data_IF_447177473625
#
_entry.id   IF_447177473625
#
_cell.length_a   1.000
_cell.length_b   1.000
_cell.length_c   1.000
_cell.angle_alpha   90.00
_cell.angle_beta   90.00
_cell.angle_gamma   90.00
#
_symmetry.space_group_name_H-M   'P 1'
#
loop_
_entity.id
_entity.type
_entity.pdbx_description
1 polymer ?
#
# COMPACT_ATOMS: atom_id res chain seq x y z
N UNK A 1 -21.91 21.74 -7.25
CA UNK A 1 -22.16 20.21 -6.90
C UNK A 1 -23.59 19.34 -5.64
N UNK A 2 -24.27 18.65 -6.41
CA UNK A 2 -24.72 17.94 -5.35
C UNK A 2 -23.51 17.88 -4.40
N UNK A 3 -23.87 17.82 -3.30
CA UNK A 3 -23.56 16.95 -1.62
C UNK A 3 -24.12 16.02 -1.84
N UNK A 4 -22.80 15.01 -1.66
CA UNK A 4 -22.94 13.71 -1.82
C UNK A 4 -22.19 12.98 -0.66
N UNK A 5 -23.38 11.56 -0.16
CA UNK A 5 -23.42 10.77 1.33
C UNK A 5 -22.44 9.61 0.61
N UNK A 6 -21.14 9.21 1.08
CA UNK A 6 -20.26 8.39 0.69
C UNK A 6 -19.96 7.48 2.02
N UNK A 7 -20.74 6.18 1.68
CA UNK A 7 -20.41 5.22 2.95
C UNK A 7 -18.77 4.59 2.63
N UNK A 8 -18.15 4.40 3.17
CA UNK A 8 -16.62 2.87 3.34
C UNK A 8 -17.28 1.63 3.78
N UNK A 9 -16.93 0.89 3.27
CA UNK A 9 -16.71 -0.81 4.22
C UNK A 9 -14.89 -1.08 4.20
N UNK A 10 -14.81 -1.08 5.29
CA UNK A 10 -13.80 -2.18 5.96
C UNK A 10 -13.51 -2.74 6.95
N UNK A 11 -12.82 -3.37 7.32
CA UNK A 11 -13.09 -4.45 8.72
C UNK A 11 -12.96 -3.91 9.97
N UNK A 12 -11.45 -3.09 10.04
CA UNK A 12 -11.04 -1.94 10.93
C UNK A 12 -10.15 -1.18 10.58
N UNK A 13 -10.11 -0.20 11.22
CA UNK A 13 -8.80 0.81 11.22
C UNK A 13 -7.79 1.07 12.00
N UNK A 14 -6.80 -0.11 12.05
CA UNK A 14 -5.89 -0.26 12.44
C UNK A 14 -4.25 0.38 12.03
N UNK A 15 -3.97 -0.65 10.81
CA UNK A 15 -2.79 0.21 9.80
C UNK A 15 -2.84 -0.93 8.45
N UNK A 16 -2.24 -0.05 7.97
CA UNK A 16 -2.46 -1.13 6.32
C UNK A 16 -2.83 0.23 5.05
N UNK A 17 -2.63 0.22 3.75
CA UNK A 17 -2.46 0.35 2.78
C UNK A 17 -4.39 0.88 2.76
N UNK A 18 -4.83 -0.25 2.59
CA UNK A 18 -6.46 0.20 2.85
C UNK A 18 -6.84 0.85 3.57
N UNK A 19 -6.80 0.95 5.13
CA UNK A 19 -7.01 2.02 6.02
C UNK A 19 -6.41 3.16 5.80
N UNK A 20 -5.46 3.31 5.37
CA UNK A 20 -4.37 4.54 5.17
C UNK A 20 -5.06 5.08 3.82
N UNK A 21 -5.61 4.43 2.56
CA UNK A 21 -6.36 5.16 1.56
C UNK A 21 -7.73 5.16 1.67
N UNK A 22 -8.46 4.74 2.80
CA UNK A 22 -9.63 5.34 3.52
C UNK A 22 -9.94 6.52 4.33
N UNK A 23 -8.68 6.71 4.92
CA UNK A 23 -9.06 7.93 5.44
C UNK A 23 -8.56 9.18 4.39
N UNK A 24 -7.76 8.97 3.35
CA UNK A 24 -7.08 9.59 2.37
C UNK A 24 -8.55 10.31 1.83
N UNK A 25 -9.22 9.42 1.03
CA UNK A 25 -10.53 9.45 0.33
C UNK A 25 -11.86 10.31 1.52
N UNK A 26 -11.91 9.78 2.70
CA UNK A 26 -12.76 10.06 3.76
C UNK A 26 -12.38 11.77 3.71
N UNK A 27 -10.93 12.57 3.88
CA UNK A 27 -10.76 13.61 3.85
C UNK A 27 -10.76 14.45 2.61
N UNK A 28 -10.61 13.73 1.76
CA UNK A 28 -10.79 14.13 0.18
C UNK A 28 -12.08 14.95 0.02
N UNK A 29 -12.93 13.64 0.09
CA UNK A 29 -14.45 13.96 0.31
C UNK A 29 -15.10 14.95 1.43
N UNK A 30 -14.84 15.21 2.36
CA UNK A 30 -14.71 16.35 3.53
C UNK A 30 -14.38 17.67 2.80
N UNK A 31 -13.02 17.98 2.46
CA UNK A 31 -12.69 18.55 1.82
C UNK A 31 -13.73 19.74 1.10
N UNK A 32 -13.87 18.21 -0.27
CA UNK A 32 -15.10 18.92 -1.27
C UNK A 32 -16.39 18.76 -1.09
N UNK A 33 -16.84 19.30 0.68
CA UNK A 33 -18.37 19.45 0.99
C UNK A 33 -19.31 18.34 1.12
N UNK A 34 -18.41 16.99 0.47
CA UNK A 34 -19.16 15.99 0.62
C UNK A 34 -19.55 15.41 2.14
N UNK A 35 -20.65 14.76 2.32
CA UNK A 35 -20.57 13.60 3.47
C UNK A 35 -19.69 12.29 3.25
N UNK A 36 -19.01 12.01 4.16
CA UNK A 36 -17.56 10.81 4.22
C UNK A 36 -18.21 10.68 5.90
N UNK A 37 -18.60 8.83 5.43
CA UNK A 37 -18.93 7.89 6.59
C UNK A 37 -18.00 6.87 6.30
N UNK A 38 -17.58 6.28 7.48
CA UNK A 38 -16.63 4.52 6.92
C UNK A 38 -17.30 4.23 8.47
N UNK A 39 -17.53 2.52 8.02
CA UNK A 39 -18.30 1.82 8.76
C UNK A 39 -17.17 0.63 8.75
N UNK A 40 -16.74 0.32 9.96
CA UNK A 40 -15.62 -0.53 10.55
C UNK A 40 -15.56 -1.07 12.02
N UNK A 41 -14.84 -2.17 12.31
CA UNK A 41 -15.09 -2.41 13.98
C UNK A 41 -14.53 -1.51 14.45
N UNK A 42 -13.52 -0.30 14.04
CA UNK A 42 -12.85 0.40 15.13
C UNK A 42 -11.56 0.23 14.87
N UNK A 43 -10.59 1.52 15.86
CA UNK A 43 -9.39 0.77 15.49
C UNK A 43 -8.85 2.27 15.39
N UNK A 44 -7.27 2.54 15.68
CA UNK A 44 -6.11 3.54 16.14
C UNK A 44 -6.50 4.30 14.93
N UNK A 45 -6.82 4.26 13.67
CA UNK A 45 -6.91 5.18 12.78
C UNK A 45 -8.68 6.29 12.86
N UNK A 46 -9.27 5.80 13.52
CA UNK A 46 -10.43 5.93 13.92
C UNK A 46 -10.29 7.99 14.50
N UNK A 47 -9.84 8.07 15.44
CA UNK A 47 -9.45 9.62 15.62
C UNK A 47 -8.80 10.59 14.78
N UNK A 48 -7.85 9.60 14.00
CA UNK A 48 -7.53 10.35 12.97
C UNK A 48 -8.63 10.42 11.72
N UNK A 49 -9.49 10.01 11.64
CA UNK A 49 -10.89 9.95 10.49
C UNK A 49 -11.56 11.00 10.64
N UNK A 50 -11.92 10.81 12.24
CA UNK A 50 -12.84 12.06 13.04
C UNK A 50 -12.44 13.52 12.83
N UNK A 51 -10.58 13.28 13.22
CA UNK A 51 -9.84 14.80 13.09
C UNK A 51 -10.32 15.49 11.24
N UNK A 52 -10.64 14.48 10.62
CA UNK A 52 -10.66 14.84 9.15
C UNK A 52 -12.33 15.38 8.54
N UNK A 53 -12.69 15.36 9.58
CA UNK A 53 -14.38 15.84 10.02
C UNK A 53 -15.03 14.47 8.80
N UNK A 54 -14.39 13.33 8.81
CA UNK A 54 -15.36 12.28 8.38
C UNK A 54 -16.24 11.76 9.56
N UNK A 55 -17.19 10.71 9.60
CA UNK A 55 -17.92 10.27 10.32
C UNK A 55 -16.86 8.78 10.39
N UNK A 56 -17.30 7.79 12.03
CA UNK A 56 -17.34 6.56 12.11
C UNK A 56 -18.60 5.97 12.58
N UNK A 57 -19.23 4.98 12.21
CA UNK A 57 -20.27 4.05 12.62
C UNK A 57 -19.78 2.95 13.12
N UNK A 58 -19.55 2.17 14.44
CA UNK A 58 -19.33 1.27 14.46
C UNK A 58 -19.82 -0.33 14.60
N UNK A 59 -19.51 -1.22 13.57
CA UNK A 59 -20.21 -2.24 13.05
C UNK A 59 -19.32 -2.89 12.97
N UNK A 60 -19.28 -4.10 13.53
CA UNK A 60 -17.80 -5.49 13.62
C UNK A 60 -18.16 -6.17 11.93
N UNK A 61 -18.24 -5.39 10.93
CA UNK A 61 -17.97 -6.38 9.23
C UNK A 61 -17.08 -6.88 9.01
N UNK A 62 -16.05 -7.18 9.93
CA UNK A 62 -14.62 -7.83 9.61
C UNK A 62 -14.52 -9.10 10.30
N UNK A 63 -15.71 -9.29 11.15
CA UNK A 63 -15.09 -10.98 11.97
C UNK A 63 -15.98 -11.55 11.08
N UNK A 64 -14.81 -12.97 11.24
CA UNK A 64 -15.62 -14.15 9.94
C UNK A 64 -15.94 -15.00 10.72
N UNK A 65 -17.40 -14.76 11.07
CA UNK A 65 -18.10 -15.82 11.50
C UNK A 65 -19.57 -15.66 11.20
N UNK A 66 -20.44 -17.09 11.13
CA UNK A 66 -21.76 -16.62 10.56
C UNK A 66 -22.60 -15.55 10.94
N UNK A 67 -22.51 -15.41 11.95
CA UNK A 67 -23.40 -14.34 13.13
C UNK A 67 -22.78 -13.32 12.49
N UNK A 68 -21.97 -13.18 12.18
CA UNK A 68 -21.43 -11.48 11.28
C UNK A 68 -22.74 -11.39 9.94
N UNK A 69 -23.19 -12.69 9.33
CA UNK A 69 -24.46 -12.01 8.46
C UNK A 69 -25.81 -11.27 9.08
N UNK A 70 -26.24 -11.26 10.73
CA UNK A 70 -27.21 -10.67 11.16
C UNK A 70 -27.11 -8.91 10.49
N UNK A 71 -25.68 -8.75 10.65
CA UNK A 71 -25.56 -7.43 10.40
C UNK A 71 -25.40 -6.87 8.90
N UNK A 72 -25.87 -7.80 8.02
CA UNK A 72 -26.53 -7.19 6.58
C UNK A 72 -28.05 -6.62 6.77
N UNK A 73 -28.88 -6.68 7.91
CA UNK A 73 -30.23 -5.85 8.22
C UNK A 73 -29.58 -4.42 8.82
N UNK A 74 -28.50 -4.31 9.69
CA UNK A 74 -28.31 -3.77 10.56
C UNK A 74 -27.53 -2.23 9.38
N UNK A 75 -26.50 -2.57 8.98
CA UNK A 75 -25.95 -2.51 7.79
C UNK A 75 -27.00 -1.42 6.93
N UNK A 76 -28.02 -2.13 6.20
CA UNK A 76 -29.00 -1.85 4.92
C UNK A 76 -29.79 -0.52 6.03
N UNK A 77 -30.31 -0.66 7.53
CA UNK A 77 -31.32 -0.18 8.37
C UNK A 77 -29.99 1.11 7.73
N UNK A 78 -28.99 1.55 8.59
CA UNK A 78 -27.97 2.84 8.68
C UNK A 78 -27.44 3.28 7.09
N UNK A 79 -27.59 2.86 6.13
CA UNK A 79 -27.46 3.26 4.47
C UNK A 79 -28.89 3.69 4.31
N UNK A 80 -29.66 3.23 4.44
CA UNK A 80 -31.01 3.79 4.72
C UNK A 80 -31.14 5.28 5.38
N UNK A 81 -30.63 5.27 6.73
CA UNK A 81 -30.80 6.29 7.50
C UNK A 81 -29.93 7.47 7.49
N UNK A 82 -28.95 7.25 7.18
CA UNK A 82 -27.67 7.68 5.91
C UNK A 82 -28.11 8.68 5.07
N UNK A 83 -29.16 8.27 4.31
CA UNK A 83 -29.22 8.82 2.84
C UNK A 83 -28.15 8.38 1.96
N UNK A 84 -27.60 7.49 2.39
CA UNK A 84 -26.56 7.19 1.50
C UNK A 84 -26.75 7.37 -0.54
N UNK A 85 -25.71 7.85 -1.13
CA UNK A 85 -25.72 7.80 -2.31
C UNK A 85 -24.72 6.98 -3.22
N UNK A 86 -23.92 7.14 -2.37
CA UNK A 86 -22.59 5.55 -2.77
C UNK A 86 -21.80 4.58 -1.92
N UNK A 87 -21.77 3.62 -1.69
CA UNK A 87 -21.35 2.38 -0.75
C UNK A 87 -20.47 2.19 -1.31
N UNK A 88 -19.29 2.27 -0.85
CA UNK A 88 -18.11 1.86 -1.16
C UNK A 88 -17.10 0.89 -0.81
N UNK A 89 -16.78 -0.12 -0.86
CA UNK A 89 -16.47 -1.91 -0.54
C UNK A 89 -15.19 -1.98 -0.47
N UNK A 90 -14.26 -1.55 0.74
CA UNK A 90 -12.32 -2.10 0.57
C UNK A 90 -11.94 -3.13 1.03
N UNK A 91 -12.76 -4.20 1.24
CA UNK A 91 -12.63 -5.62 1.94
C UNK A 91 -13.98 -6.63 1.58
N UNK A 92 -13.14 -7.76 1.24
CA UNK A 92 -14.28 -8.89 0.58
C UNK A 92 -15.33 -9.50 1.68
N UNK A 93 -14.95 -9.08 3.06
CA UNK A 93 -15.84 -9.93 3.74
C UNK A 93 -17.16 -8.43 4.05
N UNK A 94 -16.60 -7.15 4.36
CA UNK A 94 -17.73 -5.82 4.34
C UNK A 94 -18.48 -5.91 2.89
N UNK A 95 -17.78 -6.07 1.97
CA UNK A 95 -18.17 -6.44 0.51
C UNK A 95 -19.73 -7.14 0.29
N UNK A 96 -19.46 -8.47 0.89
CA UNK A 96 -20.22 -9.65 0.56
C UNK A 96 -21.59 -8.74 1.87
N UNK A 97 -21.05 -8.18 3.09
CA UNK A 97 -22.54 -7.38 3.68
C UNK A 97 -22.97 -6.08 3.08
N UNK A 98 -22.38 -5.57 2.75
CA UNK A 98 -22.34 -4.20 1.61
C UNK A 98 -23.56 -4.66 0.58
N UNK A 99 -22.89 -5.78 -0.47
CA UNK A 99 -23.60 -6.00 -1.56
C UNK A 99 -25.31 -6.28 -1.29
N UNK A 100 -25.47 -7.11 -0.25
CA UNK A 100 -26.58 -7.67 0.26
C UNK A 100 -27.60 -6.45 0.78
N UNK A 101 -26.81 -5.75 1.97
CA UNK A 101 -27.48 -4.87 2.34
C UNK A 101 -28.03 -3.83 1.21
N UNK A 102 -26.94 -2.99 0.26
CA UNK A 102 -27.65 -2.51 -0.74
C UNK A 102 -28.63 -2.82 -2.40
N UNK A 103 -28.62 -4.14 -1.97
CA UNK A 103 -29.77 -5.13 -2.62
C UNK A 103 -30.85 -5.12 -2.16
N UNK A 104 -30.86 -5.43 -1.00
CA UNK A 104 -32.02 -5.19 -0.30
C UNK A 104 -32.73 -3.95 -0.32
N UNK A 105 -32.19 -2.68 -0.59
CA UNK A 105 -32.87 -1.29 -0.37
C UNK A 105 -33.71 -1.23 -1.58
N UNK A 106 -35.28 -0.71 -1.80
CA UNK A 106 -35.58 -0.10 -2.21
C UNK A 106 -34.86 1.00 -3.61
N UNK A 107 -35.32 -0.01 -4.98
CA UNK A 107 -34.62 0.58 -6.00
C UNK A 107 -35.03 2.30 -5.89
N UNK A 108 -35.97 3.62 -5.98
CA UNK A 108 -35.98 4.60 -5.72
C UNK A 108 -34.88 5.13 -4.67
N UNK A 109 -34.71 4.47 -3.20
CA UNK A 109 -33.35 4.64 -2.52
C UNK A 109 -31.99 4.03 -2.69
N UNK A 110 -32.09 3.41 -3.51
CA UNK A 110 -30.41 2.26 -3.62
C UNK A 110 -29.62 3.50 -3.67
N UNK A 111 -28.48 2.92 -3.05
CA UNK A 111 -26.97 3.96 -3.45
C UNK A 111 -26.45 3.00 -4.42
N UNK A 112 -25.11 3.62 -5.40
CA UNK A 112 -24.64 3.26 -6.13
C UNK A 112 -23.56 2.02 -5.44
N UNK A 113 -23.20 1.11 -5.79
CA UNK A 113 -22.61 -0.12 -5.51
C UNK A 113 -21.03 0.47 -6.13
N UNK A 114 -20.52 0.49 -5.56
CA UNK A 114 -18.34 0.57 -5.56
C UNK A 114 -17.26 -0.18 -4.85
N UNK A 115 -16.83 -0.79 -5.97
CA UNK A 115 -15.58 -1.76 -5.07
C UNK A 115 -14.52 -1.45 -5.56
N UNK A 116 -13.24 -1.42 -4.88
CA UNK A 116 -11.71 -1.50 -4.98
C UNK A 116 -11.23 -2.70 -4.88
N UNK A 117 -10.67 -3.25 -5.92
CA UNK A 117 -9.41 -4.29 -5.83
C UNK A 117 -8.03 -4.23 -5.01
N UNK A 118 -7.99 -3.87 -4.30
CA UNK A 118 -6.66 -3.74 -3.51
C UNK A 118 -5.27 -4.71 -3.28
N UNK A 119 -5.77 -6.11 -3.68
CA UNK A 119 -4.68 -7.17 -3.56
C UNK A 119 -4.94 -8.27 -4.56
N UNK A 120 -4.18 -8.81 -5.22
CA UNK A 120 -3.62 -10.21 -6.07
C UNK A 120 -4.59 -11.29 -5.07
N UNK A 121 -5.62 -11.13 -4.88
CA UNK A 121 -6.25 -12.22 -3.70
C UNK A 121 -6.24 -13.76 -4.60
N UNK A 122 -5.98 -14.52 -3.83
CA UNK A 122 -6.43 -15.68 -4.63
C UNK A 122 -7.93 -16.09 -5.06
N UNK A 123 -8.34 -16.21 -6.80
CA UNK A 123 -9.30 -16.06 -7.60
C UNK A 123 -10.15 -17.36 -6.56
N UNK A 124 -11.28 -16.79 -6.57
CA UNK A 124 -12.26 -17.76 -5.86
C UNK A 124 -14.32 -16.95 -5.71
N UNK A 125 -15.05 -17.41 -5.34
CA UNK A 125 -16.50 -17.21 -5.25
C UNK A 125 -16.51 -16.18 -4.50
N UNK A 126 -15.78 -16.64 -3.40
CA UNK A 126 -15.71 -15.33 -2.04
C UNK A 126 -14.90 -14.23 -2.27
N UNK A 127 -13.79 -13.92 -3.12
CA UNK A 127 -13.35 -12.99 -3.97
C UNK A 127 -13.88 -11.97 -5.43
N UNK A 128 -14.57 -13.10 -5.69
CA UNK A 128 -15.38 -12.16 -6.91
C UNK A 128 -16.27 -11.32 -6.28
N UNK A 129 -16.49 -10.87 -5.13
CA UNK A 129 -17.81 -9.79 -4.83
C UNK A 129 -17.02 -8.70 -4.50
N UNK A 130 -15.59 -8.75 -5.15
CA UNK A 130 -15.01 -7.38 -5.14
C UNK A 130 -14.97 -6.82 -6.76
N UNK A 131 -15.84 -7.60 -7.71
CA UNK A 131 -15.79 -7.08 -9.12
C UNK A 131 -17.20 -7.03 -8.81
N UNK A 132 -18.33 -6.98 -8.78
CA UNK A 132 -19.66 -6.91 -8.52
C UNK A 132 -20.36 -5.50 -8.15
N UNK A 133 -19.06 -4.10 -8.61
CA UNK A 133 -19.58 -3.12 -8.29
C UNK A 133 -19.98 -2.72 -9.61
N UNK A 134 -20.57 -1.43 -9.70
CA UNK A 134 -21.41 -0.65 -10.89
C UNK A 134 -19.83 0.14 -11.69
N UNK A 135 -19.17 0.22 -10.29
CA UNK A 135 -17.71 0.64 -11.33
C UNK A 135 -16.71 0.12 -10.36
N UNK A 136 -15.90 -0.73 -10.94
CA UNK A 136 -14.86 -1.83 -9.87
C UNK A 136 -13.30 -0.84 -10.10
N UNK A 137 -13.09 0.04 -8.88
CA UNK A 137 -11.27 0.32 -8.95
C UNK A 137 -10.35 -0.23 -9.10
N UNK A 138 -9.43 -0.63 -9.99
CA UNK A 138 -8.53 -1.25 -10.02
C UNK A 138 -7.44 -0.54 -9.99
N UNK A 139 -6.08 -1.29 -8.33
CA UNK A 139 -5.15 0.10 -7.91
C UNK A 139 -3.97 0.05 -8.97
N UNK A 140 -4.00 -0.71 -10.46
CA UNK A 140 -2.94 -0.39 -11.37
C UNK A 140 -3.79 -1.11 -12.83
N UNK A 141 -2.77 -1.40 -13.32
CA UNK A 141 -2.91 -2.40 -14.78
C UNK A 141 -2.76 -3.37 -14.26
N UNK A 142 -1.47 -4.02 -13.57
CA UNK A 142 -1.77 -5.06 -13.35
C UNK A 142 -2.86 -5.97 -12.41
N UNK A 143 -3.85 -4.62 -11.42
CA UNK A 143 -4.95 -5.78 -10.92
C UNK A 143 -6.01 -5.49 -11.78
N UNK A 144 -5.93 -4.69 -13.13
CA UNK A 144 -7.37 -4.83 -13.55
C UNK A 144 -6.75 -5.82 -15.08
N UNK A 145 -5.67 -6.53 -15.34
CA UNK A 145 -5.66 -7.99 -16.03
C UNK A 145 -5.61 -9.08 -15.48
N UNK A 146 -5.09 -8.55 -14.08
CA UNK A 146 -5.66 -9.91 -13.02
C UNK A 146 -7.12 -10.12 -12.73
N UNK A 147 -8.15 -8.67 -12.76
CA UNK A 147 -9.31 -9.45 -12.86
C UNK A 147 -10.18 -9.56 -14.18
N UNK A 148 -10.06 -9.12 -15.21
CA UNK A 148 -10.08 -9.79 -16.57
C UNK A 148 -9.85 -10.89 -16.89
N UNK A 149 -8.69 -11.64 -16.04
CA UNK A 149 -7.92 -12.99 -16.33
C UNK A 149 -8.84 -14.04 -15.89
N UNK A 150 -9.32 -13.57 -14.37
CA UNK A 150 -9.35 -14.75 -13.23
C UNK A 150 -11.44 -14.19 -13.16
N UNK A 151 -11.58 -13.28 -13.69
CA UNK A 151 -13.46 -13.01 -13.64
C UNK A 151 -13.81 -12.60 -14.93
N UNK A 152 -13.74 -13.75 -16.50
CA UNK A 152 -14.34 -13.12 -17.51
C UNK A 152 -15.33 -12.55 -17.50
N UNK A 153 -16.50 -12.93 -16.75
CA UNK A 153 -17.85 -12.12 -17.05
C UNK A 153 -18.04 -10.73 -16.27
N UNK A 154 -16.79 -10.38 -16.07
CA UNK A 154 -16.93 -8.77 -15.75
C UNK A 154 -16.75 -7.72 -16.83
N UNK A 155 -17.42 -7.10 -17.42
CA UNK A 155 -17.50 -6.08 -18.16
C UNK A 155 -16.52 -5.07 -18.49
N UNK A 156 -15.40 -5.14 -18.94
CA UNK A 156 -14.16 -4.06 -19.00
C UNK A 156 -14.12 -2.70 -18.90
N UNK A 157 -15.41 -2.08 -19.23
CA UNK A 157 -15.87 -1.10 -18.94
C UNK A 157 -16.32 -0.50 -17.72
N UNK A 158 -16.78 -1.80 -16.88
CA UNK A 158 -16.96 -1.20 -15.38
C UNK A 158 -15.40 -1.15 -14.52
N UNK A 159 -14.44 -1.83 -15.05
CA UNK A 159 -13.09 -1.35 -14.31
C UNK A 159 -12.64 0.24 -14.70
N UNK A 160 -12.21 0.96 -13.42
CA UNK A 160 -11.52 2.16 -13.67
C UNK A 160 -10.01 1.40 -12.77
N UNK A 161 -8.91 1.95 -13.72
CA UNK A 161 -7.72 1.81 -13.17
C UNK A 161 -7.81 3.10 -12.59
N UNK A 162 -7.56 3.76 -11.20
CA UNK A 162 -7.28 4.63 -9.87
C UNK A 162 -5.43 3.89 -9.06
N UNK A 163 -4.90 4.90 -9.86
CA UNK A 163 -3.43 3.82 -8.79
C UNK A 163 -3.49 5.12 -7.50
N UNK A 164 -2.85 4.26 -6.64
CA UNK A 164 -2.13 4.49 -5.19
C UNK A 164 -1.67 6.58 -5.29
N UNK A 165 -1.96 6.56 -4.88
CA UNK A 165 -0.69 7.74 -4.53
C UNK A 165 0.03 8.16 -3.96
N UNK A 166 1.39 8.90 -3.78
CA UNK A 166 2.14 9.24 -2.69
C UNK A 166 1.89 10.87 -2.35
N UNK A 167 1.55 10.82 -1.55
CA UNK A 167 1.90 12.35 -0.63
C UNK A 167 2.94 13.46 -0.67
N UNK A 168 3.45 14.36 -2.40
CA UNK A 168 4.72 14.72 -2.19
C UNK A 168 4.60 15.87 -1.06
N UNK A 169 3.70 16.02 -0.26
CA UNK A 169 4.64 17.03 1.13
C UNK A 169 5.01 16.18 2.16
N UNK A 170 4.36 14.98 2.19
CA UNK A 170 5.44 13.71 3.23
C UNK A 170 5.92 13.57 2.93
N UNK A 171 6.08 13.22 1.58
CA UNK A 171 7.90 12.72 0.84
C UNK A 171 8.44 13.33 0.34
N UNK A 172 8.79 14.55 0.41
CA UNK A 172 9.57 16.09 -0.45
C UNK A 172 10.56 15.37 -0.58
N UNK A 173 11.18 15.79 -2.20
CA UNK A 173 12.44 15.48 -2.66
C UNK A 173 13.65 16.26 -2.22
N UNK A 174 14.40 15.15 -1.37
CA UNK A 174 16.10 15.42 -0.87
C UNK A 174 16.95 15.21 -1.79
N UNK A 175 18.05 16.18 -1.66
CA UNK A 175 19.09 16.28 -2.92
C UNK A 175 19.76 14.81 -2.18
N UNK A 176 20.60 14.28 -2.89
CA UNK A 176 21.50 13.24 -2.85
C UNK A 176 22.75 13.05 -2.04
N UNK A 177 23.10 14.40 -2.12
CA UNK A 177 24.56 15.22 -1.38
C UNK A 177 24.21 15.59 0.31
N UNK A 178 22.36 15.80 0.42
CA UNK A 178 22.24 16.38 1.79
C UNK A 178 22.52 14.76 3.29
N UNK A 179 23.44 15.13 3.63
CA UNK A 179 23.64 14.49 4.95
C UNK A 179 22.80 14.62 6.08
N UNK A 180 22.12 15.28 5.76
CA UNK A 180 21.35 15.96 7.16
C UNK A 180 19.98 14.36 7.74
N UNK A 181 19.42 13.55 6.59
CA UNK A 181 18.44 12.90 7.19
C UNK A 181 19.32 11.57 7.26
N UNK A 182 20.78 11.26 6.54
CA UNK A 182 21.45 10.49 7.35
C UNK A 182 21.65 10.48 8.47
N UNK A 183 22.40 11.60 9.01
CA UNK A 183 22.66 12.12 10.25
C UNK A 183 21.80 11.52 11.74
N UNK A 184 20.54 12.14 11.55
CA UNK A 184 19.18 11.92 11.55
C UNK A 184 18.76 10.69 12.42
N UNK A 185 18.94 9.55 11.11
CA UNK A 185 19.01 8.20 11.60
C UNK A 185 19.66 7.64 12.53
N UNK A 186 20.93 8.03 12.20
CA UNK A 186 22.44 7.74 13.13
C UNK A 186 21.98 7.82 14.22
N UNK A 187 21.81 9.02 14.69
CA UNK A 187 21.72 9.55 16.09
C UNK A 187 20.45 8.67 16.98
N UNK A 188 19.57 8.36 16.05
CA UNK A 188 18.25 7.15 16.71
C UNK A 188 19.32 5.31 16.19
N UNK A 189 19.88 5.19 15.36
CA UNK A 189 20.17 3.92 15.20
C UNK A 189 21.68 3.78 15.38
N UNK A 190 22.51 4.34 15.90
CA UNK A 190 24.06 4.11 15.64
C UNK A 190 24.80 3.45 14.70
N UNK A 191 23.84 2.08 14.76
CA UNK A 191 24.51 1.34 13.78
C UNK A 191 24.61 1.13 12.82
N UNK A 192 23.60 2.59 11.94
CA UNK A 192 23.78 2.95 10.89
C UNK A 192 24.60 4.20 10.57
N UNK A 193 25.59 4.62 11.27
CA UNK A 193 26.48 5.65 10.86
C UNK A 193 27.29 5.27 10.14
N UNK A 194 28.18 6.29 9.66
CA UNK A 194 29.37 6.66 8.53
C UNK A 194 28.46 6.46 7.30
N UNK A 195 29.52 6.83 6.33
CA UNK A 195 29.66 6.99 4.91
C UNK A 195 29.21 5.65 3.86
N UNK A 196 29.04 4.93 4.65
CA UNK A 196 28.60 3.13 4.15
C UNK A 196 27.72 3.28 3.48
N UNK A 197 27.53 2.72 2.21
CA UNK A 197 25.83 3.01 1.43
C UNK A 197 24.90 2.50 2.27
N UNK A 198 23.85 2.77 2.34
CA UNK A 198 22.26 1.75 3.13
C UNK A 198 21.09 1.49 1.83
N UNK A 199 21.23 0.49 2.01
CA UNK A 199 20.26 -0.61 1.90
C UNK A 199 19.10 -0.14 2.85
N UNK A 200 18.05 0.21 2.09
CA UNK A 200 16.83 0.47 2.58
C UNK A 200 15.76 -0.67 2.56
N UNK A 201 15.16 -1.56 3.17
CA UNK A 201 13.71 -2.56 2.65
C UNK A 201 12.92 -2.30 3.76
N UNK A 202 11.73 -1.43 4.07
CA UNK A 202 10.76 -1.06 4.51
C UNK A 202 9.34 -2.31 4.89
N UNK A 203 8.99 -2.76 5.65
CA UNK A 203 7.82 -3.55 5.72
C UNK A 203 7.81 -4.56 7.11
N UNK A 204 6.95 -5.08 7.08
CA UNK A 204 6.40 -6.05 8.28
C UNK A 204 7.05 -7.14 8.21
N UNK A 205 7.78 -7.74 9.04
CA UNK A 205 8.24 -8.97 9.24
C UNK A 205 8.03 -10.19 8.85
N UNK A 206 7.42 -10.53 7.64
CA UNK A 206 7.19 -11.71 6.72
C UNK A 206 7.57 -12.12 6.22
N UNK A 207 7.60 -13.22 5.75
CA UNK A 207 8.41 -13.91 4.64
C UNK A 207 7.90 -13.51 3.19
N UNK A 208 6.67 -12.78 2.96
CA UNK A 208 6.36 -12.39 1.71
C UNK A 208 7.03 -10.99 1.58
N UNK A 209 7.72 -10.36 2.49
CA UNK A 209 8.48 -9.17 1.47
C UNK A 209 9.60 -8.94 1.65
N UNK A 210 10.48 -10.84 1.42
CA UNK A 210 11.43 -11.33 0.57
C UNK A 210 12.89 -10.43 1.66
N UNK A 211 12.80 -9.95 2.59
CA UNK A 211 14.44 -10.10 3.95
C UNK A 211 14.75 -10.83 3.54
N UNK A 212 15.45 -12.38 3.14
CA UNK A 212 15.89 -12.84 2.93
C UNK A 212 16.86 -13.06 1.53
N UNK A 213 16.41 -12.28 0.64
CA UNK A 213 17.04 -12.15 -0.36
C UNK A 213 17.63 -10.72 -0.07
N UNK A 214 17.09 -9.98 0.41
CA UNK A 214 17.99 -8.54 0.85
C UNK A 214 19.20 -8.76 1.77
N UNK A 215 19.31 -9.95 2.70
CA UNK A 215 20.17 -10.63 3.33
C UNK A 215 21.55 -11.05 2.61
N UNK A 216 20.95 -11.82 1.60
CA UNK A 216 21.77 -12.45 0.28
C UNK A 216 22.38 -11.63 -0.23
N UNK A 217 21.94 -9.99 -1.03
CA UNK A 217 22.32 -9.16 -1.57
C UNK A 217 23.72 -8.50 -0.86
N UNK A 218 23.32 -8.21 0.45
CA UNK A 218 24.30 -7.88 1.11
C UNK A 218 25.07 -8.65 1.39
N UNK A 219 24.91 -9.65 1.45
CA UNK A 219 26.71 -10.61 1.66
C UNK A 219 27.28 -10.49 -0.22
N UNK A 220 26.83 -10.67 -0.90
CA UNK A 220 27.19 -10.65 -2.46
C UNK A 220 27.70 -8.98 -2.38
N UNK A 221 27.16 -7.77 -2.13
CA UNK A 221 27.61 -6.75 -1.75
C UNK A 221 29.14 -6.68 -1.40
N UNK A 222 29.23 -7.18 -0.13
CA UNK A 222 30.31 -7.43 0.82
C UNK A 222 31.46 -8.18 0.33
N UNK A 223 30.80 -9.52 -0.30
CA UNK A 223 32.09 -9.64 -1.03
C UNK A 223 32.72 -9.68 -2.03
N UNK A 224 31.89 -8.67 -3.00
CA UNK A 224 32.23 -7.66 -3.83
C UNK A 224 33.13 -6.27 -3.36
N UNK A 225 33.24 -6.08 -2.38
CA UNK A 225 33.89 -5.19 -1.45
C UNK A 225 33.48 -3.93 -1.57
N UNK A 226 31.65 -4.08 -1.25
CA UNK A 226 31.02 -3.10 -0.82
C UNK A 226 30.79 -2.65 0.18
N UNK A 227 31.19 -2.15 1.39
CA UNK A 227 30.70 -2.58 2.79
C UNK A 227 29.45 -2.01 3.55
N UNK A 228 28.25 -2.28 2.75
CA UNK A 228 27.35 -1.51 2.53
C UNK A 228 26.22 -2.40 3.79
N UNK A 229 25.45 -0.83 4.24
CA UNK A 229 24.47 -1.44 5.80
C UNK A 229 23.26 -1.75 4.99
N UNK A 230 22.42 -2.66 5.44
CA UNK A 230 21.07 -3.08 5.78
C UNK A 230 20.18 -2.66 6.23
N UNK A 231 19.23 -1.62 6.09
CA UNK A 231 17.96 -1.34 7.30
C UNK A 231 16.77 -1.95 7.05
N UNK A 232 16.23 -2.65 7.49
CA UNK A 232 14.94 -3.23 7.93
C UNK A 232 13.64 -2.66 8.50
N UNK A 233 13.23 -2.09 8.96
CA UNK A 233 12.23 -1.21 9.77
C UNK A 233 10.85 -1.87 9.19
N UNK A 234 9.86 -1.77 10.54
CA UNK A 234 8.88 -3.29 10.70
C UNK A 234 8.99 -4.25 10.48
N UNK A 235 10.80 -5.06 10.72
CA UNK A 235 10.38 -6.43 10.49
C UNK A 235 10.20 -6.68 12.19
N UNK A 236 10.96 -5.90 12.72
CA UNK A 236 10.28 -6.43 14.55
C UNK A 236 8.93 -5.54 14.95
N UNK A 237 7.77 -7.00 14.85
CA UNK A 237 6.51 -6.52 14.97
C UNK A 237 6.26 -8.27 16.63
N UNK A 238 5.08 -7.57 17.66
CA UNK A 238 4.41 -8.67 17.88
C UNK A 238 4.17 -9.50 17.57
N UNK A 239 4.16 -11.05 17.74
CA UNK A 239 4.50 -12.05 17.13
C UNK A 239 5.14 -12.48 15.44
N UNK A 240 6.25 -11.58 15.65
CA UNK A 240 7.05 -12.16 14.25
C UNK A 240 8.96 -12.47 15.43
N UNK A 241 8.64 -12.70 16.23
CA UNK A 241 9.89 -13.28 17.26
C UNK A 241 10.80 -14.08 16.23
N UNK A 242 9.69 -15.22 15.89
CA UNK A 242 10.71 -16.66 15.21
C UNK A 242 11.13 -16.04 13.95
N UNK A 243 10.20 -15.11 12.93
CA UNK A 243 10.64 -15.39 11.75
C UNK A 243 12.17 -14.31 12.17
N UNK A 244 12.03 -13.23 13.08
CA UNK A 244 13.24 -12.14 13.47
C UNK A 244 14.06 -13.25 13.45
N UNK A 245 14.19 -13.94 14.53
CA UNK A 245 15.26 -15.25 14.77
C UNK A 245 16.11 -15.30 13.39
N UNK A 246 15.06 -16.14 12.54
CA UNK A 246 15.60 -17.00 11.45
C UNK A 246 16.27 -15.84 10.66
N UNK A 247 16.03 -14.70 10.06
CA UNK A 247 16.29 -13.86 9.32
C UNK A 247 17.70 -13.62 10.21
N UNK A 248 17.73 -13.46 11.26
CA UNK A 248 19.00 -13.39 12.75
C UNK A 248 20.66 -13.89 12.38
N UNK A 249 19.75 -15.44 11.91
CA UNK A 249 20.07 -16.99 12.17
C UNK A 249 21.32 -16.78 10.32
N UNK A 250 20.28 -16.76 9.54
CA UNK A 250 20.95 -16.46 8.22
C UNK A 250 21.80 -15.24 7.67
N UNK A 251 21.59 -13.87 8.75
CA UNK A 251 22.74 -13.02 8.70
C UNK A 251 24.31 -13.23 9.28
N UNK A 252 23.99 -13.79 10.95
CA UNK A 252 25.30 -14.58 11.39
C UNK A 252 25.81 -15.69 10.36
N UNK A 253 25.19 -16.84 9.92
CA UNK A 253 25.64 -17.36 8.60
C UNK A 253 26.68 -17.31 7.29
N UNK A 254 26.06 -15.41 7.60
CA UNK A 254 26.17 -14.98 5.82
C UNK A 254 27.37 -14.33 6.27
N UNK A 255 27.90 -13.99 7.74
CA UNK A 255 28.80 -12.81 8.33
C UNK A 255 28.12 -11.68 7.75
N UNK A 256 27.59 -11.28 7.82
CA UNK A 256 26.90 -9.64 7.98
C UNK A 256 25.75 -8.83 9.23
N UNK A 257 25.98 -10.17 10.24
CA UNK A 257 25.12 -9.65 11.44
C UNK A 257 25.73 -8.24 11.69
N UNK A 258 26.75 -7.43 11.67
CA UNK A 258 26.85 -6.34 12.27
C UNK A 258 26.66 -5.22 11.07
N UNK A 259 26.39 -5.72 9.43
CA UNK A 259 25.49 -4.60 8.74
C UNK A 259 24.30 -4.55 8.69
N UNK A 260 23.35 -5.40 9.58
CA UNK A 260 21.98 -5.43 9.63
C UNK A 260 21.47 -5.42 10.64
N UNK A 261 20.13 -4.16 10.80
CA UNK A 261 19.85 -3.52 11.42
C UNK A 261 18.18 -3.89 11.32
N UNK A 262 17.55 -4.31 12.32
CA UNK A 262 15.78 -4.42 12.05
C UNK A 262 15.43 -4.38 13.07
N UNK A 263 14.02 -3.25 12.97
CA UNK A 263 13.57 -2.23 14.06
C UNK A 263 12.04 -2.52 13.72
N UNK A 264 11.19 -1.95 15.36
CA UNK A 264 9.96 -1.28 14.63
C UNK A 264 9.71 -0.75 13.54
N UNK A 265 8.69 -0.65 13.39
CA UNK A 265 7.93 0.07 12.29
C UNK A 265 8.33 1.49 12.89
N UNK A 266 8.74 2.52 11.84
CA UNK A 266 9.20 3.80 11.83
C UNK A 266 7.73 4.97 11.49
N UNK A 267 7.62 5.81 12.45
CA UNK A 267 6.60 6.84 11.79
C UNK A 267 7.72 7.89 10.88
N UNK A 268 8.76 7.55 10.66
CA UNK A 268 9.87 8.69 9.87
C UNK A 268 10.07 8.34 8.79
N UNK A 269 8.96 7.36 8.26
CA UNK A 269 9.58 6.73 6.88
C UNK A 269 10.06 7.36 5.83
N UNK A 270 9.68 8.55 5.57
CA UNK A 270 10.02 9.83 5.03
C UNK A 270 12.03 10.06 4.91
N UNK A 271 12.41 10.31 5.96
CA UNK A 271 13.62 10.67 6.21
C UNK A 271 14.05 8.95 6.42
N UNK A 272 13.82 8.08 6.84
CA UNK A 272 14.22 6.83 6.02
C UNK A 272 14.70 6.47 4.52
N UNK A 273 13.75 7.05 4.15
CA UNK A 273 13.85 6.80 2.77
C UNK A 273 14.77 7.88 2.20
N UNK A 274 15.04 9.10 2.52
CA UNK A 274 16.08 10.10 2.52
C UNK A 274 17.39 10.00 2.99
N UNK A 275 17.44 9.36 3.59
CA UNK A 275 18.84 8.47 4.29
C UNK A 275 19.59 7.47 3.33
N UNK A 276 18.74 6.85 2.71
CA UNK A 276 19.24 5.83 2.13
C UNK A 276 20.39 6.11 0.66
N UNK A 277 20.08 4.69 0.20
CA UNK A 277 20.94 4.96 -1.19
C UNK A 277 20.25 4.30 -1.60
N UNK A 278 19.64 3.11 -1.70
CA UNK A 278 19.16 2.33 -2.30
C UNK A 278 17.76 1.37 -2.12
N UNK A 279 16.52 1.87 -2.30
CA UNK A 279 15.71 1.07 -1.89
C UNK A 279 15.14 -0.43 -2.30
N UNK A 280 14.60 -0.92 -1.23
CA UNK A 280 14.47 -3.10 -2.11
C UNK A 280 12.84 -2.39 -1.68
N UNK A 281 12.75 -3.67 -3.02
CA UNK A 281 11.11 -4.07 -2.81
C UNK A 281 11.44 -5.49 -3.40
N UNK A 282 10.84 -6.33 -2.52
CA UNK A 282 11.84 -7.50 -2.64
C UNK A 282 10.66 -8.49 -2.66
N UNK A 283 9.62 -8.34 -2.81
CA UNK A 283 8.37 -9.54 -2.32
C UNK A 283 8.16 -10.57 -3.13
N UNK A 284 7.86 -11.73 -2.68
CA UNK A 284 8.03 -13.05 -3.19
C UNK A 284 6.58 -13.25 -3.86
N UNK A 285 5.69 -12.49 -3.81
CA UNK A 285 4.88 -12.43 -4.41
C UNK A 285 3.78 -11.10 -4.84
N UNK A 286 3.65 -11.32 -6.12
CA UNK A 286 3.53 -9.51 -6.42
C UNK A 286 2.27 -8.54 -5.85
N UNK A 287 2.65 -7.45 -5.93
CA UNK A 287 1.88 -6.68 -5.35
C UNK A 287 0.72 -6.05 -5.52
N UNK A 288 -0.06 -5.68 -5.82
CA UNK A 288 -1.13 -4.54 -6.21
C UNK A 288 -0.29 -3.60 -6.88
N UNK A 289 0.08 -2.79 -5.94
CA UNK A 289 0.61 -1.30 -6.47
C UNK A 289 2.15 -1.17 -6.21
N UNK A 290 2.62 -0.99 -4.87
CA UNK A 290 3.82 -0.63 -4.27
C UNK A 290 4.17 0.17 -3.92
N UNK A 291 3.80 1.24 -2.84
CA UNK A 291 3.41 1.97 -2.44
C UNK A 291 5.52 2.90 -2.01
N UNK A 292 5.76 1.64 -1.85
CA UNK A 292 7.27 1.84 -1.71
C UNK A 292 7.81 2.19 -2.85
N UNK A 293 7.30 2.31 -3.51
CA UNK A 293 8.37 2.68 -5.17
C UNK A 293 8.20 3.86 -4.97
N UNK A 294 6.97 4.64 -5.47
CA UNK A 294 6.79 6.22 -5.81
C UNK A 294 7.10 6.86 -4.47
N UNK A 295 7.16 6.02 -3.05
CA UNK A 295 7.71 6.96 -2.06
C UNK A 295 9.11 7.30 -2.17
N UNK A 296 10.08 6.03 -2.74
CA UNK A 296 11.07 6.56 -2.41
C UNK A 296 11.51 7.44 -3.61
N UNK A 297 10.81 7.17 -4.78
CA UNK A 297 11.01 7.72 -6.08
C UNK A 297 10.50 9.14 -5.58
N UNK A 298 9.67 9.74 -4.60
CA UNK A 298 9.53 10.73 -4.53
C UNK A 298 10.33 11.32 -3.78
N UNK A 299 11.15 11.03 -2.36
CA UNK A 299 12.33 11.29 -2.34
C UNK A 299 13.44 11.60 -2.79
N UNK A 300 13.46 10.85 -3.96
CA UNK A 300 14.45 11.43 -4.58
C UNK A 300 15.59 9.91 -4.54
N UNK A 301 14.94 8.72 -4.36
CA UNK A 301 16.07 7.74 -3.89
C UNK A 301 15.69 6.80 -5.00
N UNK A 302 16.73 5.86 -5.33
CA UNK A 302 16.68 4.67 -6.29
C UNK A 302 16.31 3.66 -6.25
N UNK A 303 15.01 3.09 -6.33
CA UNK A 303 14.48 1.76 -6.03
C UNK A 303 14.88 0.37 -7.11
N UNK A 304 15.14 -0.64 -6.26
CA UNK A 304 15.38 -2.16 -6.70
C UNK A 304 14.73 -2.92 -6.43
N UNK A 305 14.11 -3.83 -7.53
CA UNK A 305 13.02 -4.60 -7.19
C UNK A 305 12.40 -5.63 -8.17
N UNK A 306 11.78 -6.59 -7.86
CA UNK A 306 11.34 -7.95 -8.68
C UNK A 306 10.68 -6.90 -9.59
N UNK A 307 10.65 -7.16 -11.05
CA UNK A 307 9.98 -6.69 -12.39
C UNK A 307 8.11 -8.07 -12.14
N UNK A 308 7.66 -7.58 -10.96
CA UNK A 308 6.34 -8.39 -11.30
C UNK A 308 5.24 -7.39 -10.47
N UNK A 309 3.98 -7.82 -11.10
CA UNK A 309 2.86 -7.10 -9.82
C UNK A 309 3.00 -5.48 -10.67
N UNK A 310 2.33 -4.62 -9.64
CA UNK A 310 2.20 -3.49 -9.65
C UNK A 310 3.70 -2.72 -9.75
N UNK A 311 4.56 -3.27 -8.35
CA UNK A 311 5.81 -3.22 -8.42
C UNK A 311 7.05 -3.40 -9.86
N UNK A 312 7.18 -4.04 -10.66
CA UNK A 312 7.09 -4.05 -12.24
C UNK A 312 6.67 -3.31 -12.81
N UNK A 313 5.21 -2.80 -12.75
CA UNK A 313 4.24 -2.09 -13.37
C UNK A 313 5.41 -0.56 -13.52
N UNK A 314 5.01 0.12 -12.29
CA UNK A 314 5.92 0.70 -11.33
C UNK A 314 7.33 1.11 -11.99
N UNK A 315 8.31 0.50 -11.33
CA UNK A 315 9.26 0.21 -12.40
C UNK A 315 9.78 0.50 -13.49
N UNK A 316 9.14 -0.32 -14.58
CA UNK A 316 9.10 0.33 -15.89
C UNK A 316 8.93 1.57 -16.62
N UNK A 317 7.74 2.10 -15.74
CA UNK A 317 7.23 3.25 -16.04
C UNK A 317 8.47 4.48 -15.59
N UNK A 318 8.63 4.37 -14.34
CA UNK A 318 9.25 5.54 -13.56
C UNK A 318 10.61 5.06 -13.52
N UNK A 319 11.23 4.08 -13.50
CA UNK A 319 12.89 3.95 -13.28
C UNK A 319 12.78 2.40 -13.70
N UNK A 320 13.16 2.00 -14.80
CA UNK A 320 13.40 0.65 -15.90
C UNK A 320 14.38 0.19 -15.41
N UNK A 321 15.54 0.66 -15.32
CA UNK A 321 16.83 0.12 -14.11
C UNK A 321 16.97 -0.27 -13.14
N UNK A 322 15.62 -0.06 -12.30
CA UNK A 322 15.45 -0.63 -10.55
C UNK A 322 15.07 -2.18 -11.31
N UNK A 323 14.61 -2.36 -12.46
CA UNK A 323 13.07 -3.81 -12.46
C UNK A 323 14.22 -4.87 -13.02
N UNK A 324 14.22 -6.02 -12.06
CA UNK A 324 14.95 -6.98 -12.00
C UNK A 324 14.04 -8.43 -11.89
N UNK A 325 14.40 -9.86 -12.64
CA UNK A 325 13.40 -10.83 -12.83
C UNK A 325 13.62 -11.45 -11.62
N UNK A 326 12.51 -12.21 -10.96
CA UNK A 326 11.65 -12.76 -10.21
C UNK A 326 12.96 -13.69 -9.87
N UNK A 327 13.72 -13.61 -8.83
CA UNK A 327 13.93 -14.96 -8.14
C UNK A 327 15.84 -14.63 -8.85
N UNK A 328 16.22 -13.87 -9.89
CA UNK A 328 17.45 -13.73 -10.03
C UNK A 328 18.91 -13.18 -9.44
N UNK A 329 18.87 -13.62 -8.50
CA UNK A 329 20.06 -13.07 -6.79
C UNK A 329 21.23 -12.54 -8.16
N UNK A 330 21.92 -13.16 -9.03
CA UNK A 330 22.99 -12.61 -9.82
C UNK A 330 22.54 -11.38 -10.66
N UNK A 331 21.34 -10.79 -11.16
CA UNK A 331 20.81 -10.11 -11.65
C UNK A 331 20.69 -8.53 -10.79
N UNK A 332 20.32 -9.06 -9.98
CA UNK A 332 19.70 -8.11 -8.25
C UNK A 332 20.82 -7.71 -7.74
N UNK A 333 22.13 -8.41 -7.45
CA UNK A 333 23.23 -7.98 -7.06
C UNK A 333 23.96 -6.99 -7.98
N UNK A 334 24.48 -7.35 -9.15
CA UNK A 334 24.83 -6.96 -10.95
C UNK A 334 24.01 -5.33 -10.25
N UNK A 335 22.55 -5.51 -10.83
CA UNK A 335 21.97 -4.08 -10.23
C UNK A 335 22.44 -3.25 -9.31
N UNK A 336 22.16 -4.11 -8.27
CA UNK A 336 22.80 -2.89 -6.81
C UNK A 336 23.52 -2.28 -7.16
N UNK A 337 24.96 -3.14 -7.03
CA UNK A 337 26.38 -2.52 -8.04
C UNK A 337 26.35 -1.37 -8.50
N UNK A 338 25.62 -1.59 -10.00
CA UNK A 338 25.41 -0.76 -11.15
C UNK A 338 24.98 0.55 -10.58
N UNK A 339 23.63 0.70 -9.71
CA UNK A 339 23.05 1.52 -8.68
C UNK A 339 23.15 2.29 -7.99
N UNK A 340 24.13 1.85 -7.07
CA UNK A 340 25.13 2.92 -6.01
C UNK A 340 26.36 3.23 -6.72
N UNK A 341 26.89 2.70 -7.21
CA UNK A 341 28.16 3.22 -8.52
C UNK A 341 27.51 4.48 -9.33
N UNK A 342 26.87 4.52 -9.96
CA UNK A 342 26.34 5.31 -11.13
C UNK A 342 24.85 5.65 -10.65
N UNK A 343 24.04 6.18 -9.68
CA UNK A 343 22.94 6.15 -9.68
C UNK A 343 21.71 6.86 -10.89
N UNK A 344 21.09 6.48 -11.18
CA UNK A 344 20.28 6.73 -12.56
C UNK A 344 19.86 8.29 -12.13
N UNK A 345 19.12 9.07 -13.19
CA UNK A 345 18.28 10.26 -13.53
C UNK A 345 17.32 9.38 -12.99
N UNK A 346 16.59 10.20 -11.93
CA UNK A 346 15.40 9.98 -11.26
C UNK A 346 14.13 10.66 -12.09
N UNK A 347 12.45 10.37 -12.06
CA UNK A 347 12.42 11.46 -12.59
C UNK A 347 11.10 12.73 -11.59
N UNK A 348 11.70 13.77 -11.89
CA UNK A 348 11.60 15.13 -11.26
C UNK A 348 10.03 15.20 -10.56
N UNK A 349 9.00 14.46 -11.60
CA UNK A 349 7.53 14.60 -10.75
C UNK A 349 7.53 13.30 -11.04
N UNK A 350 6.54 12.94 -9.77
CA UNK A 350 5.65 11.45 -9.74
C UNK A 350 4.19 11.90 -9.99
N UNK A 351 3.92 11.01 -11.44
CA UNK A 351 2.63 11.33 -11.92
C UNK A 351 1.59 10.72 -10.67
N UNK A 352 2.12 9.71 -10.02
CA UNK A 352 0.94 8.51 -9.19
C UNK A 352 1.19 9.50 -7.88
N UNK A 353 0.25 11.03 -7.67
CA UNK A 353 0.17 11.47 -6.72
C UNK A 353 -1.30 11.54 -5.99
N UNK A 354 -1.22 11.48 -4.22
CA UNK A 354 -2.03 11.29 -3.69
C UNK A 354 -3.03 11.77 -4.08
N UNK A 355 -3.38 13.37 -4.52
CA UNK A 355 -4.25 14.43 -5.07
C UNK A 355 -5.06 13.81 -6.27
N UNK A 356 -4.13 12.86 -7.47
CA UNK A 356 -4.90 12.83 -8.30
C UNK A 356 -5.52 11.37 -8.08
N UNK A 357 -5.69 10.44 -7.14
CA UNK A 357 -6.34 9.62 -6.70
C UNK A 357 -7.37 9.68 -6.12
N UNK A 358 -7.59 10.93 -5.47
CA UNK A 358 -8.58 11.95 -4.72
C UNK A 358 -9.56 11.98 -5.90
N UNK A 359 -8.83 12.89 -6.81
CA UNK A 359 -9.59 13.98 -7.64
C UNK A 359 -10.59 13.06 -8.31
N UNK A 360 -9.72 11.32 -8.90
CA UNK A 360 -10.17 10.62 -9.96
C UNK A 360 -11.35 9.65 -9.41
N UNK A 361 -10.98 9.49 -8.16
CA UNK A 361 -11.93 8.87 -7.27
C UNK A 361 -13.79 9.74 -6.79
N UNK A 362 -13.01 10.94 -6.21
CA UNK A 362 -14.57 11.54 -6.50
C UNK A 362 -15.26 11.81 -7.38
N UNK A 363 -14.23 11.92 -8.98
CA UNK A 363 -14.96 12.13 -10.31
C UNK A 363 -15.72 10.74 -10.87
N UNK A 364 -15.23 9.59 -10.31
CA UNK A 364 -16.08 8.05 -10.46
C UNK A 364 -17.54 8.90 -9.62
N UNK A 365 -17.54 8.75 -8.29
CA UNK A 365 -18.56 8.70 -7.74
C UNK A 365 -19.73 9.75 -8.09
N UNK A 366 -19.21 11.00 -8.58
CA UNK A 366 -19.98 12.24 -9.04
C UNK A 366 -20.74 11.54 -10.29
N UNK A 367 -19.72 10.87 -11.18
CA UNK A 367 -20.38 10.48 -12.45
C UNK A 367 -21.48 9.38 -12.22
N UNK A 368 -21.30 9.11 -11.28
CA UNK A 368 -22.44 7.57 -10.47
C UNK A 368 -24.07 8.77 -10.19
N UNK A 369 -23.58 9.42 -9.24
CA UNK A 369 -24.85 9.87 -8.65
C UNK A 369 -25.35 11.45 -9.27
N UNK A 370 -24.91 11.86 -10.25
CA UNK A 370 -25.36 13.18 -11.21
C UNK A 370 -25.40 12.92 -12.53
#
# INVERSE_FOLDING_TARGET
>A
MRRLTVVQLLPALHSGGVERSTLEIAAALVAAGHRAIVVSAGGRLVEPLLASGAEHLTLDIGRKSLWTLRHVRTLRNMLAETGADIVHARSRLPAWLGYYAVRNLPAATRPHWVTTVHGLNSPSRYSAVMTSGERVICVSNCVREFVLKHYPSVPPERLRVIPRGVDTAQFPRVGRQDRRPRLTVAAQHPALAGDAPMLLLPGRGTRLKGHHHALSLLAGLHAAGVPALLWMPGTREPGRERYVAELEAQARSLGIADAVLMTAPTSRIAEAYAASDLVLQLSDKPEAFGRTVVEALSVGRPVLGWNQGGVGELLQHLQPSGAVPLGDAGALQARALQLLAQPPSLPSRIPFTLQAMQRDTLQLYTSLAG
#
